data_IF_076558784215
#
_entry.id   IF_076558784215
#
_cell.length_a   1.000
_cell.length_b   1.000
_cell.length_c   1.000
_cell.angle_alpha   90.00
_cell.angle_beta   90.00
_cell.angle_gamma   90.00
#
_symmetry.space_group_name_H-M   'P 1'
#
loop_
_entity.id
_entity.type
_entity.pdbx_description
1 polymer ?
#
# COMPACT_ATOMS: atom_id res chain seq x y z
N UNK A 1 -15.30 1.35 -15.69
CA UNK A 1 -14.54 1.80 -14.08
C UNK A 1 -15.04 2.82 -13.67
N UNK A 2 -14.74 2.91 -12.46
CA UNK A 2 -15.95 4.06 -11.71
C UNK A 2 -14.98 6.01 -12.05
N UNK A 3 -15.66 6.31 -12.15
CA UNK A 3 -15.10 7.72 -12.21
C UNK A 3 -14.83 7.99 -11.39
N UNK A 4 -13.28 7.86 -10.73
CA UNK A 4 -13.40 8.64 -9.58
C UNK A 4 -12.94 9.95 -8.87
N UNK A 5 -13.34 10.32 -9.95
CA UNK A 5 -13.25 12.20 -9.32
C UNK A 5 -14.32 12.49 -8.46
N UNK A 6 -15.59 12.08 -9.40
CA UNK A 6 -17.39 12.53 -9.05
C UNK A 6 -17.41 11.35 -7.91
N UNK A 7 -16.50 10.31 -7.96
CA UNK A 7 -17.37 9.20 -6.52
C UNK A 7 -16.55 9.52 -5.46
N UNK A 8 -15.69 10.39 -5.51
CA UNK A 8 -14.56 10.69 -4.76
C UNK A 8 -15.39 12.00 -3.60
N UNK A 9 -15.86 12.70 -4.81
CA UNK A 9 -16.73 14.16 -4.11
C UNK A 9 -17.54 13.69 -3.36
N UNK A 10 -18.50 12.95 -3.99
CA UNK A 10 -19.40 12.25 -3.31
C UNK A 10 -18.82 11.51 -1.89
N UNK A 11 -18.21 10.64 -1.98
CA UNK A 11 -17.66 10.18 -0.67
C UNK A 11 -17.39 11.34 0.39
N UNK A 12 -16.46 12.42 -0.05
CA UNK A 12 -16.15 13.14 0.83
C UNK A 12 -17.26 14.13 1.63
N UNK A 13 -18.79 14.20 0.92
CA UNK A 13 -19.94 14.95 0.85
C UNK A 13 -20.19 13.64 1.54
N UNK A 14 -20.45 12.89 1.91
CA UNK A 14 -20.93 11.81 2.76
C UNK A 14 -20.39 11.89 4.11
N UNK A 15 -19.00 11.63 4.03
CA UNK A 15 -18.49 11.46 5.11
C UNK A 15 -18.50 13.09 6.44
N UNK A 16 -18.72 14.32 5.23
CA UNK A 16 -18.64 15.39 6.29
C UNK A 16 -20.06 15.57 6.86
N UNK A 17 -21.22 14.87 6.04
CA UNK A 17 -22.19 15.29 6.62
C UNK A 17 -22.34 14.01 8.06
N UNK A 18 -21.96 13.16 8.08
CA UNK A 18 -21.50 12.16 9.28
C UNK A 18 -20.71 12.91 10.27
N UNK A 19 -19.41 13.30 9.99
CA UNK A 19 -18.09 13.44 11.08
C UNK A 19 -17.98 14.55 10.93
N UNK A 20 -18.23 15.79 10.25
CA UNK A 20 -18.41 17.14 10.09
C UNK A 20 -16.56 17.54 10.28
N UNK A 21 -16.56 18.19 11.60
CA UNK A 21 -15.21 19.06 12.17
C UNK A 21 -14.03 17.92 12.34
N UNK A 22 -14.37 16.63 12.78
CA UNK A 22 -13.58 15.43 13.51
C UNK A 22 -13.01 15.45 12.73
N UNK A 23 -12.91 15.49 11.04
CA UNK A 23 -12.36 15.01 9.76
C UNK A 23 -11.32 15.76 9.95
N UNK A 24 -9.88 14.27 10.10
CA UNK A 24 -8.26 15.55 10.29
C UNK A 24 -8.24 15.20 8.70
N UNK A 25 -8.28 14.25 8.19
CA UNK A 25 -7.66 13.89 6.64
C UNK A 25 -8.44 13.00 6.14
N UNK A 26 -8.68 13.48 4.92
CA UNK A 26 -9.01 12.20 4.14
C UNK A 26 -8.23 12.08 2.56
N UNK A 27 -7.62 11.00 2.32
CA UNK A 27 -6.77 10.81 0.81
C UNK A 27 -7.27 9.27 0.30
N UNK A 28 -6.56 9.20 -1.11
CA UNK A 28 -6.94 7.93 -1.82
C UNK A 28 -5.34 7.63 -1.94
N UNK A 29 -5.67 5.94 -1.54
CA UNK A 29 -4.34 4.85 -1.53
C UNK A 29 -4.47 4.31 -3.38
N UNK A 30 -3.79 3.17 -3.15
CA UNK A 30 -4.20 2.16 -3.71
C UNK A 30 -3.99 2.00 -5.61
N UNK A 31 -4.15 1.28 -6.40
CA UNK A 31 -4.44 1.80 -8.05
C UNK A 31 -5.25 2.94 -8.04
N UNK A 32 -6.15 3.40 -7.82
CA UNK A 32 -6.87 4.68 -8.26
C UNK A 32 -5.92 5.88 -8.01
N UNK A 33 -5.36 6.21 -6.70
CA UNK A 33 -4.42 6.84 -6.60
C UNK A 33 -3.28 6.85 -7.66
N UNK A 34 -2.56 5.82 -8.13
CA UNK A 34 -1.54 6.01 -9.11
C UNK A 34 -2.06 6.16 -10.78
N UNK A 35 -3.21 5.83 -10.75
CA UNK A 35 -3.68 6.51 -12.22
C UNK A 35 -3.44 4.28 -12.81
N UNK A 36 -3.28 3.52 -11.99
CA UNK A 36 -3.37 2.25 -12.54
C UNK A 36 -4.42 1.48 -12.15
N UNK A 37 -5.90 1.87 -11.55
CA UNK A 37 -6.98 1.36 -11.82
C UNK A 37 -7.73 0.45 -12.79
N UNK A 38 -8.39 -1.10 -12.56
CA UNK A 38 -8.68 -1.75 -13.84
C UNK A 38 -10.66 -1.37 -13.47
N UNK A 39 -11.11 -2.13 -14.31
CA UNK A 39 -12.64 -2.61 -13.65
C UNK A 39 -12.77 -3.40 -12.24
N UNK A 40 -12.00 -4.29 -12.03
CA UNK A 40 -11.94 -4.68 -10.70
C UNK A 40 -11.18 -4.39 -9.44
N UNK A 41 -10.48 -3.05 -9.53
CA UNK A 41 -9.80 -2.34 -8.58
C UNK A 41 -10.57 -1.86 -6.97
N UNK A 42 -10.34 -2.21 -6.14
CA UNK A 42 -10.39 -1.59 -4.88
C UNK A 42 -10.14 0.02 -4.71
N UNK A 43 -11.28 0.76 -4.55
CA UNK A 43 -11.14 2.09 -3.73
C UNK A 43 -10.70 1.92 -2.82
N UNK A 44 -9.28 2.66 -2.65
CA UNK A 44 -8.39 2.38 -0.84
C UNK A 44 -8.83 3.81 -0.64
N UNK A 45 -9.71 3.98 0.49
CA UNK A 45 -9.60 5.47 1.20
C UNK A 45 -9.29 5.62 2.25
N UNK A 46 -8.69 6.88 2.11
CA UNK A 46 -7.77 6.94 3.83
C UNK A 46 -8.47 7.71 4.35
N UNK A 47 -9.03 6.95 5.74
CA UNK A 47 -9.98 8.48 6.87
C UNK A 47 -9.08 8.52 7.78
N UNK A 48 -9.00 9.85 8.45
CA UNK A 48 -8.07 10.30 9.93
C UNK A 48 -9.19 11.04 10.82
N UNK A 49 -10.26 10.61 11.71
CA UNK A 49 -10.42 11.36 12.53
C UNK A 49 -10.01 12.00 13.56
N UNK A 50 -10.64 12.85 14.48
CA UNK A 50 -10.07 13.47 15.70
C UNK A 50 -8.95 12.36 17.10
N UNK A 51 -10.37 11.60 16.61
CA UNK A 51 -10.15 10.24 17.41
C UNK A 51 -11.59 9.03 16.62
N UNK A 52 -10.91 7.57 17.25
CA UNK A 52 -12.14 6.47 16.84
C UNK A 52 -12.43 6.34 17.70
N UNK A 53 -13.75 5.75 17.74
CA UNK A 53 -14.13 4.92 18.55
C UNK A 53 -15.01 3.89 18.02
N UNK A 54 -15.35 2.62 18.82
CA UNK A 54 -16.10 1.93 17.98
C UNK A 54 -17.51 1.91 17.77
N UNK A 55 -17.87 3.15 17.82
CA UNK A 55 -19.62 3.60 17.47
C UNK A 55 -19.21 4.71 16.82
N UNK A 56 -17.94 4.91 15.87
CA UNK A 56 -17.41 5.67 14.79
C UNK A 56 -17.19 4.85 13.79
N UNK A 57 -16.37 3.42 13.99
CA UNK A 57 -16.28 2.27 12.88
C UNK A 57 -18.13 1.66 12.98
N UNK A 58 -18.99 1.72 13.14
CA UNK A 58 -20.15 1.07 13.17
C UNK A 58 -20.64 2.86 12.45
N UNK A 59 -20.92 3.56 12.46
CA UNK A 59 -21.02 4.63 12.31
C UNK A 59 -20.66 5.00 10.60
N UNK A 60 -19.17 4.77 10.56
CA UNK A 60 -18.75 4.93 9.26
C UNK A 60 -19.34 3.51 8.28
N UNK A 61 -19.23 2.22 8.93
CA UNK A 61 -19.78 1.20 7.60
C UNK A 61 -20.96 1.37 7.56
N UNK A 62 -22.02 1.90 8.26
CA UNK A 62 -23.41 2.24 7.78
C UNK A 62 -23.39 3.55 6.86
N UNK A 63 -22.28 4.29 6.73
CA UNK A 63 -22.31 5.35 5.70
C UNK A 63 -21.50 5.38 4.32
N UNK A 64 -20.51 4.01 4.64
CA UNK A 64 -20.22 3.30 3.26
C UNK A 64 -21.16 1.99 2.42
N UNK A 65 -22.15 1.96 3.01
CA UNK A 65 -23.45 1.13 2.94
C UNK A 65 -24.66 1.87 1.86
N UNK A 66 -24.45 3.33 1.93
CA UNK A 66 -25.03 4.20 1.57
C UNK A 66 -24.37 4.63 0.25
N UNK A 67 -22.91 3.97 -0.46
CA UNK A 67 -22.24 4.52 -0.96
C UNK A 67 -22.28 3.17 -2.58
N UNK A 68 -22.51 4.08 -3.70
CA UNK A 68 -22.31 2.71 -5.07
C UNK A 68 -21.03 2.70 -5.07
N UNK A 69 -21.05 1.29 -5.30
CA UNK A 69 -19.57 -0.17 -5.31
C UNK A 69 -18.58 0.28 -4.48
N UNK A 70 -19.98 -0.37 -3.06
CA UNK A 70 -19.78 -0.57 -1.68
C UNK A 70 -18.57 -1.64 -1.54
N UNK A 71 -19.00 -2.78 -2.44
CA UNK A 71 -17.87 -4.21 -2.19
C UNK A 71 -16.71 -3.68 -3.03
N UNK A 72 -16.38 -2.77 -3.74
CA UNK A 72 -14.93 -2.31 -4.42
C UNK A 72 -14.34 -1.25 -2.95
N UNK A 73 -15.28 -0.84 -2.26
CA UNK A 73 -14.60 0.06 -1.01
C UNK A 73 -13.65 -0.80 -0.58
N UNK A 74 -12.73 -0.38 -0.09
CA UNK A 74 -11.71 -0.66 0.93
C UNK A 74 -10.78 0.92 1.66
N UNK A 75 -9.61 0.52 2.34
CA UNK A 75 -9.13 1.26 2.95
C UNK A 75 -8.90 1.62 4.73
N UNK A 76 -8.24 3.13 5.42
CA UNK A 76 -7.51 2.84 6.06
C UNK A 76 -8.81 4.03 7.39
N UNK A 77 -9.23 3.27 8.09
CA UNK A 77 -9.58 4.53 9.36
C UNK A 77 -9.21 4.54 10.31
N UNK A 78 -8.75 5.51 11.00
CA UNK A 78 -7.83 5.64 12.07
C UNK A 78 -8.24 7.12 12.55
N UNK A 79 -7.75 6.98 14.14
CA UNK A 79 -7.56 8.23 14.99
C UNK A 79 -6.22 9.17 14.63
N UNK A 80 -6.36 10.53 14.78
CA UNK A 80 -5.32 11.37 14.43
C UNK A 80 -4.28 10.84 15.41
N UNK A 81 -4.21 10.70 16.30
CA UNK A 81 -3.23 10.09 17.56
C UNK A 81 -2.72 8.79 17.46
N UNK A 82 -3.53 7.50 17.35
CA UNK A 82 -2.78 6.30 16.71
C UNK A 82 -2.22 6.58 15.37
N UNK A 83 -2.47 6.99 14.58
CA UNK A 83 -1.45 7.53 13.24
C UNK A 83 -0.44 8.12 13.73
N UNK A 84 -0.02 9.09 14.17
CA UNK A 84 0.85 9.92 14.91
C UNK A 84 1.64 8.84 15.50
N UNK A 85 1.36 7.83 16.43
CA UNK A 85 2.35 6.80 17.17
C UNK A 85 2.14 5.55 16.40
N UNK A 86 1.53 5.95 14.92
CA UNK A 86 2.42 4.23 14.10
C UNK A 86 3.65 4.27 14.09
N UNK A 87 3.91 2.50 14.08
CA UNK A 87 5.32 2.21 13.38
C UNK A 87 5.85 3.18 11.89
N UNK A 88 7.06 3.54 12.42
CA UNK A 88 7.41 4.65 11.15
C UNK A 88 7.79 4.14 10.05
N UNK A 89 7.93 2.69 9.77
CA UNK A 89 8.05 2.27 8.80
C UNK A 89 6.99 2.01 8.19
N UNK A 90 6.24 1.45 8.86
CA UNK A 90 4.73 1.76 7.90
C UNK A 90 4.19 2.78 7.83
N UNK A 91 4.54 4.16 8.37
CA UNK A 91 4.07 5.43 7.51
C UNK A 91 4.62 6.00 6.62
N UNK A 92 6.41 5.30 6.38
CA UNK A 92 6.67 5.73 5.29
C UNK A 92 5.79 5.16 3.67
N UNK A 93 5.59 4.25 3.51
CA UNK A 93 4.34 4.05 2.55
C UNK A 93 3.39 4.50 2.45
N UNK A 94 2.45 4.49 4.02
CA UNK A 94 1.37 5.22 3.66
C UNK A 94 1.44 6.55 3.29
N UNK A 95 2.39 7.28 3.96
CA UNK A 95 2.65 8.90 3.45
C UNK A 95 2.35 9.36 2.20
N UNK A 96 3.41 8.40 1.78
CA UNK A 96 4.55 8.44 -0.31
C UNK A 96 3.01 8.05 -0.78
N UNK A 97 2.44 6.74 -0.55
CA UNK A 97 1.31 6.66 -1.71
C UNK A 97 -0.18 6.85 -1.19
N UNK A 98 -0.15 8.25 -0.45
CA UNK A 98 -1.57 8.64 -0.04
C UNK A 98 -1.78 9.96 -1.22
N UNK A 99 -2.37 10.21 -1.97
CA UNK A 99 -3.14 11.13 -2.35
C UNK A 99 -3.93 12.44 -1.91
N UNK A 100 -3.52 13.33 -1.06
CA UNK A 100 -4.31 13.84 -0.10
C UNK A 100 -6.13 14.34 -0.89
N UNK A 101 -6.87 14.19 -0.47
CA UNK A 101 -8.13 14.89 -0.99
C UNK A 101 -8.65 16.02 0.44
N UNK A 102 -8.28 15.95 1.65
CA UNK A 102 -8.82 17.09 2.66
C UNK A 102 -7.78 16.74 3.37
N UNK A 103 -7.02 17.74 4.04
CA UNK A 103 -6.41 18.12 4.89
C UNK A 103 -4.68 17.98 4.85
N UNK A 104 -3.56 17.66 5.45
CA UNK A 104 -2.14 17.17 5.35
C UNK A 104 -1.91 16.42 6.03
N UNK A 105 -0.95 15.38 5.65
CA UNK A 105 -0.16 14.07 6.62
C UNK A 105 1.20 14.83 7.04
N UNK A 106 1.70 15.91 6.65
CA UNK A 106 3.02 16.61 6.71
C UNK A 106 3.13 16.48 8.18
N UNK A 107 2.55 16.32 9.47
CA UNK A 107 3.09 16.35 10.89
C UNK A 107 3.48 14.70 11.04
N UNK A 108 3.14 13.78 9.59
CA UNK A 108 4.40 12.58 10.26
C UNK A 108 5.23 12.53 9.15
N UNK A 109 5.86 13.47 8.56
CA UNK A 109 7.07 14.07 8.07
C UNK A 109 8.18 13.82 9.26
N UNK A 110 8.40 14.23 10.15
CA UNK A 110 8.98 14.17 11.50
C UNK A 110 9.23 12.73 11.93
N UNK A 111 8.48 11.55 11.93
CA UNK A 111 9.02 10.51 12.21
C UNK A 111 9.49 9.49 10.96
N UNK A 112 9.74 10.29 9.59
CA UNK A 112 10.08 9.22 8.31
C UNK A 112 11.36 9.47 8.22
N UNK A 113 12.16 9.57 8.81
CA UNK A 113 13.88 9.83 8.86
C UNK A 113 14.40 7.89 7.97
N UNK A 114 15.55 8.28 7.82
CA UNK A 114 16.47 7.15 7.24
C UNK A 114 16.32 5.74 7.99
N UNK A 115 16.25 5.85 9.31
CA UNK A 115 15.75 4.74 9.87
C UNK A 115 14.70 4.12 9.72
N UNK A 116 13.69 4.80 9.71
CA UNK A 116 12.31 4.19 9.17
C UNK A 116 12.64 3.48 7.77
N UNK A 117 12.99 4.30 6.71
CA UNK A 117 13.08 3.43 5.58
C UNK A 117 13.93 2.19 5.16
N UNK A 118 15.17 2.05 6.16
CA UNK A 118 15.93 0.97 6.61
C UNK A 118 15.23 -0.21 7.28
N UNK A 119 14.18 0.23 8.45
CA UNK A 119 13.07 -0.62 8.86
C UNK A 119 12.68 -1.21 7.92
N UNK A 120 11.51 -0.16 7.21
CA UNK A 120 10.74 -0.76 6.04
C UNK A 120 11.20 -1.74 5.05
N UNK A 121 12.58 -1.43 4.75
CA UNK A 121 13.39 -2.30 4.07
C UNK A 121 13.45 -4.08 4.71
N UNK A 122 14.02 -4.24 5.43
CA UNK A 122 14.46 -5.10 6.41
C UNK A 122 13.11 -5.54 7.15
N UNK A 123 12.18 -5.53 7.15
CA UNK A 123 10.91 -5.51 7.79
C UNK A 123 9.93 -6.51 6.46
N UNK A 124 10.03 -5.74 5.48
CA UNK A 124 9.51 -6.11 4.41
C UNK A 124 10.49 -7.10 3.93
N UNK A 125 11.37 -7.17 3.45
CA UNK A 125 12.30 -8.15 3.21
C UNK A 125 12.18 -10.16 4.39
N UNK A 126 12.39 -9.55 6.01
CA UNK A 126 12.26 -10.65 6.51
C UNK A 126 10.54 -11.48 6.31
N UNK A 127 9.61 -10.53 5.80
CA UNK A 127 8.02 -10.97 6.14
C UNK A 127 7.94 -11.72 4.36
N UNK A 128 8.75 -11.21 3.37
CA UNK A 128 8.60 -11.89 2.10
C UNK A 128 9.13 -13.31 2.15
N UNK A 129 10.96 -13.10 3.27
CA UNK A 129 11.56 -14.42 3.26
C UNK A 129 10.96 -15.53 3.94
N UNK A 130 10.19 -15.09 5.05
CA UNK A 130 9.25 -16.10 6.04
C UNK A 130 8.32 -16.53 4.60
N UNK A 131 7.73 -16.24 4.25
CA UNK A 131 6.47 -15.93 3.24
C UNK A 131 6.89 -17.11 2.41
N UNK A 132 7.95 -16.61 1.58
CA UNK A 132 8.71 -17.67 0.50
C UNK A 132 8.87 -19.46 0.96
N UNK A 133 9.37 -18.89 2.45
CA UNK A 133 9.75 -20.47 2.87
C UNK A 133 8.41 -20.91 2.82
N UNK A 134 7.45 -20.53 4.04
CA UNK A 134 6.49 -21.25 4.31
C UNK A 134 5.64 -21.67 3.32
N UNK A 135 5.16 -20.90 1.83
CA UNK A 135 4.67 -20.98 0.93
C UNK A 135 5.17 -22.55 0.19
N UNK A 136 6.56 -22.41 0.09
CA UNK A 136 7.55 -23.64 -1.04
C UNK A 136 6.95 -25.00 0.02
N UNK A 137 7.31 -24.52 1.24
CA UNK A 137 6.85 -25.81 2.18
C UNK A 137 5.60 -26.52 2.40
N UNK A 138 4.75 -25.66 2.71
CA UNK A 138 3.54 -25.83 3.24
C UNK A 138 1.96 -25.95 2.26
N UNK A 139 1.81 -24.60 2.00
CA UNK A 139 1.11 -24.43 1.20
C UNK A 139 0.89 -24.52 -0.33
N UNK A 140 2.46 -24.19 -1.24
CA UNK A 140 2.45 -24.30 -2.84
C UNK A 140 1.46 -23.69 -3.64
N UNK A 141 1.41 -22.35 -2.75
CA UNK A 141 -0.32 -21.49 -3.21
C UNK A 141 0.55 -19.97 -4.86
N UNK A 142 0.46 -20.50 -5.99
CA UNK A 142 0.00 -19.33 -6.92
C UNK A 142 -0.04 -18.01 -6.41
N UNK A 143 -1.43 -17.87 -6.07
CA UNK A 143 -1.98 -16.90 -4.96
C UNK A 143 -0.77 -16.23 -3.99
N UNK A 144 -0.50 -16.98 -2.73
CA UNK A 144 0.52 -16.18 -2.03
C UNK A 144 1.60 -16.08 -2.68
N UNK A 145 1.90 -16.43 -3.58
CA UNK A 145 3.67 -16.07 -4.43
C UNK A 145 3.18 -15.00 -4.90
N UNK A 146 1.98 -14.63 -5.64
CA UNK A 146 1.59 -13.57 -6.10
C UNK A 146 1.65 -12.41 -5.14
N UNK A 147 1.18 -12.30 -4.02
CA UNK A 147 0.88 -11.45 -2.90
C UNK A 147 2.60 -10.88 -2.67
N UNK A 148 2.77 -12.30 -2.51
CA UNK A 148 5.00 -12.14 -1.73
C UNK A 148 5.22 -10.88 -3.05
N UNK A 149 5.40 -10.68 -4.31
CA UNK A 149 5.67 -10.49 -5.51
C UNK A 149 5.13 -9.40 -5.40
N UNK A 150 3.94 -9.02 -4.82
CA UNK A 150 3.27 -7.22 -5.22
C UNK A 150 3.94 -7.02 -3.50
N UNK A 151 3.99 -7.55 -2.45
CA UNK A 151 4.54 -6.74 -1.20
C UNK A 151 5.95 -6.80 -1.43
N UNK A 152 7.12 -7.32 -2.12
CA UNK A 152 8.20 -7.12 -2.42
C UNK A 152 8.28 -6.10 -3.63
N UNK A 153 7.38 -5.45 -4.14
CA UNK A 153 7.75 -4.73 -5.08
C UNK A 153 7.81 -3.20 -4.30
N UNK A 154 6.60 -3.27 -3.56
CA UNK A 154 6.53 -1.92 -2.36
C UNK A 154 8.28 -1.81 -1.38
N UNK A 155 8.78 -3.29 -1.10
CA UNK A 155 10.05 -2.90 -0.81
C UNK A 155 11.02 -2.66 -1.19
N UNK A 156 11.07 -2.54 -3.03
CA UNK A 156 11.30 -2.11 -4.01
C UNK A 156 11.47 -0.67 -3.84
N UNK A 157 10.33 0.28 -4.01
CA UNK A 157 9.55 1.69 -3.80
C UNK A 157 11.08 2.24 -2.61
N UNK A 158 10.96 1.50 -1.61
CA UNK A 158 11.77 2.07 -0.53
C UNK A 158 12.74 2.02 -0.23
N UNK A 159 13.62 0.72 -1.08
CA UNK A 159 15.10 0.93 -1.83
C UNK A 159 15.26 1.61 -2.36
N UNK A 160 14.31 1.97 -3.68
CA UNK A 160 14.65 3.21 -4.96
C UNK A 160 15.02 4.66 -4.09
N UNK A 161 14.01 4.75 -3.33
CA UNK A 161 13.80 5.72 -2.38
C UNK A 161 15.30 6.18 -1.72
N UNK A 162 15.92 5.10 -0.79
CA UNK A 162 16.98 5.07 0.08
C UNK A 162 18.28 5.55 -0.82
N UNK A 163 18.45 4.84 -2.29
CA UNK A 163 18.79 5.11 -3.11
C UNK A 163 19.29 6.42 -4.11
N UNK A 164 17.94 6.77 -4.17
CA UNK A 164 18.08 8.17 -5.25
C UNK A 164 17.18 8.96 -4.54
N UNK A 165 16.36 9.50 -3.05
CA UNK A 165 16.28 10.17 -2.50
C UNK A 165 14.65 10.45 -2.94
N UNK A 166 13.86 9.92 -4.13
CA UNK A 166 12.72 10.13 -4.46
C UNK A 166 11.98 8.81 -4.60
N UNK A 167 10.68 9.14 -3.99
CA UNK A 167 9.87 7.90 -4.00
C UNK A 167 9.04 7.69 -5.32
N UNK A 168 8.52 6.70 -6.30
CA UNK A 168 8.03 6.09 -7.13
C UNK A 168 6.95 5.63 -7.09
N UNK A 169 5.53 5.68 -7.13
CA UNK A 169 4.47 5.34 -6.66
C UNK A 169 4.19 4.10 -8.14
N UNK A 170 4.39 4.86 -8.91
CA UNK A 170 3.77 3.98 -10.73
C UNK A 170 5.26 2.62 -10.42
N UNK A 171 4.72 1.38 -10.80
CA UNK A 171 5.53 0.50 -10.83
C UNK A 171 6.16 0.37 -12.12
N UNK A 172 5.33 0.70 -13.11
CA UNK A 172 6.15 0.94 -14.67
C UNK A 172 7.18 1.75 -14.48
N UNK A 173 7.37 2.62 -13.95
CA UNK A 173 8.43 3.90 -13.84
C UNK A 173 9.39 3.46 -13.10
N UNK A 174 8.67 2.70 -11.81
CA UNK A 174 10.07 1.94 -11.13
C UNK A 174 10.83 0.77 -11.67
N UNK A 175 10.26 0.51 -12.62
CA UNK A 175 11.05 -0.50 -13.76
C UNK A 175 12.42 -0.13 -14.23
N UNK A 176 12.01 1.17 -14.43
CA UNK A 176 13.05 1.53 -15.64
C UNK A 176 14.53 2.74 -14.54
N UNK A 177 13.83 2.26 -13.41
CA UNK A 177 15.11 3.10 -12.52
C UNK A 177 15.58 2.46 -11.37
N UNK A 178 15.25 1.48 -11.44
CA UNK A 178 16.16 0.79 -9.96
C UNK A 178 16.89 -0.35 -10.74
N UNK A 179 17.99 -1.35 -10.03
CA UNK A 179 19.02 -1.90 -10.43
C UNK A 179 18.70 -2.94 -11.02
N UNK A 180 19.25 -4.11 -11.33
CA UNK A 180 19.27 -5.04 -11.98
C UNK A 180 18.02 -6.61 -11.44
N UNK A 181 18.74 -6.25 -9.96
CA UNK A 181 18.09 -7.51 -9.51
C UNK A 181 16.76 -6.63 -8.75
N UNK A 182 16.00 -5.57 -8.59
CA UNK A 182 14.87 -5.20 -8.13
C UNK A 182 14.20 -5.07 -9.16
N UNK A 183 14.65 -4.98 -10.44
CA UNK A 183 13.78 -4.84 -11.72
C UNK A 183 13.21 -6.52 -12.09
N UNK A 184 13.89 -7.30 -11.67
CA UNK A 184 13.32 -9.00 -12.15
C UNK A 184 12.09 -9.02 -10.90
N UNK A 185 12.29 -8.40 -9.85
CA UNK A 185 11.00 -8.17 -9.00
C UNK A 185 10.17 -7.36 -9.45
N UNK A 186 9.96 -6.20 -9.74
CA UNK A 186 8.63 -5.47 -10.56
C UNK A 186 8.47 -6.06 -11.61
N UNK A 187 9.43 -6.69 -12.76
CA UNK A 187 8.76 -6.88 -13.96
C UNK A 187 8.06 -8.08 -13.76
N UNK A 188 8.08 -9.15 -12.90
CA UNK A 188 7.59 -10.51 -11.91
C UNK A 188 5.90 -9.72 -11.77
N UNK A 189 6.25 -8.89 -10.57
CA UNK A 189 4.95 -8.24 -9.95
C UNK A 189 3.66 -7.87 -11.70
N UNK A 190 4.22 -7.30 -12.26
CA UNK A 190 3.75 -6.55 -13.49
C UNK A 190 3.09 -7.52 -14.22
N UNK A 191 4.07 -8.33 -15.01
CA UNK A 191 3.09 -9.52 -15.34
C UNK A 191 2.27 -10.80 -14.70
N UNK A 192 2.75 -10.97 -13.68
CA UNK A 192 1.75 -11.41 -12.35
C UNK A 192 0.39 -10.89 -12.66
N UNK A 193 0.35 -9.32 -12.57
CA UNK A 193 -0.55 -8.64 -12.11
C UNK A 193 -1.89 -8.30 -13.69
N UNK A 194 -0.95 -8.60 -14.69
CA UNK A 194 -1.30 -8.76 -15.97
C UNK A 194 -2.14 -10.15 -16.26
N UNK A 195 -2.17 -10.84 -15.72
CA UNK A 195 -2.60 -12.65 -15.89
C UNK A 195 -1.26 -13.35 -16.15
N UNK A 196 -0.32 -12.73 -15.88
CA UNK A 196 1.02 -13.68 -16.73
C UNK A 196 0.84 -15.23 -15.61
N UNK A 197 1.67 -16.14 -16.70
CA UNK A 197 1.80 -17.66 -16.28
C UNK A 197 2.93 -17.53 -15.29
N UNK A 198 2.65 -18.72 -13.79
CA UNK A 198 3.33 -18.36 -12.74
C UNK A 198 3.98 -19.67 -12.85
N UNK A 199 5.62 -19.22 -13.12
CA UNK A 199 6.62 -20.65 -12.65
C UNK A 199 7.14 -20.81 -11.44
N UNK A 200 6.05 -21.43 -10.56
CA UNK A 200 6.33 -21.38 -9.03
C UNK A 200 7.72 -21.91 -8.62
N UNK A 201 8.27 -22.69 -8.71
CA UNK A 201 9.95 -22.99 -8.59
C UNK A 201 10.29 -21.53 -8.78
N UNK A 202 10.75 -21.31 -10.22
CA UNK A 202 11.95 -20.24 -10.17
C UNK A 202 11.65 -19.40 -9.74
N UNK A 203 10.24 -18.56 -10.04
CA UNK A 203 9.57 -17.42 -9.01
C UNK A 203 10.14 -17.26 -7.68
N UNK A 204 9.91 -18.48 -7.03
CA UNK A 204 10.09 -18.82 -5.37
C UNK A 204 11.37 -18.87 -5.10
N UNK A 205 12.35 -19.16 -6.01
CA UNK A 205 13.54 -19.21 -5.66
C UNK A 205 14.16 -17.50 -6.12
N UNK A 206 14.06 -16.99 -6.53
CA UNK A 206 13.99 -15.77 -7.08
C UNK A 206 13.76 -14.64 -6.18
N UNK A 207 12.90 -14.72 -5.22
CA UNK A 207 11.95 -14.13 -4.07
C UNK A 207 12.68 -14.03 -3.22
N UNK A 208 12.92 -15.73 -3.14
CA UNK A 208 13.71 -15.71 -1.59
C UNK A 208 15.20 -15.84 -1.64
N UNK A 209 16.36 -15.53 -2.58
CA UNK A 209 17.47 -15.23 -2.94
C UNK A 209 17.24 -13.40 -2.48
N UNK A 210 16.63 -13.05 -3.46
CA UNK A 210 16.54 -11.52 -3.19
C UNK A 210 16.22 -10.86 -1.71
N UNK A 211 15.33 -11.27 -1.23
CA UNK A 211 14.66 -11.34 0.21
C UNK A 211 15.69 -11.46 0.91
N UNK A 212 16.44 -12.85 0.91
CA UNK A 212 17.66 -12.93 1.64
C UNK A 212 18.94 -11.98 1.72
N UNK A 213 19.10 -11.40 0.41
CA UNK A 213 20.25 -10.21 0.05
C UNK A 213 19.88 -9.03 1.21
N UNK A 214 18.71 -8.78 1.07
CA UNK A 214 18.03 -7.34 1.91
C UNK A 214 17.88 -7.90 2.92
N UNK A 215 17.86 -8.91 3.77
CA UNK A 215 17.98 -9.10 4.88
C UNK A 215 19.39 -9.08 5.63
N UNK A 216 20.43 -8.88 4.66
CA UNK A 216 21.79 -8.84 5.61
C UNK A 216 22.47 -7.59 5.33
N UNK A 217 21.56 -6.67 4.28
CA UNK A 217 22.09 -5.33 4.06
C UNK A 217 21.41 -4.96 5.34
#
# INVERSE_FOLDING_TARGET
MVDISAWTDKFLQTLTQNFGERIWFVGLQGSYARGEATETSDIDMVVILDEVSVLDIQKYNAMLDTLSNREQICGFLSGKQELLHWEPSDLFQFYNDTKPIKGSLDELLVLLDTAAVNRAIKIGACNIYHGCVHNMLYEKSEEILRGLYKSASFVVQAICFKQTGKYVCQQKKLLQIVEPDEQVIVHTFLELKSGGLTNFQKMSETLFEWSKKWIKE
#
